data_IF_402884098302
#
_entry.id   IF_402884098302
#
_cell.length_a   1.000
_cell.length_b   1.000
_cell.length_c   1.000
_cell.angle_alpha   90.00
_cell.angle_beta   90.00
_cell.angle_gamma   90.00
#
_symmetry.space_group_name_H-M   'P 1'
#
loop_
_entity.id
_entity.type
_entity.pdbx_description
1 polymer ?
#
# COMPACT_ATOMS: atom_id res chain seq x y z
N UNK A 1 -16.02 24.67 8.29
CA UNK A 1 -16.44 23.41 7.83
C UNK A 1 -16.98 22.38 8.97
N UNK A 2 -18.39 21.85 9.12
CA UNK A 2 -18.68 20.48 9.99
C UNK A 2 -18.20 19.21 9.97
N UNK A 3 -17.24 19.06 8.83
CA UNK A 3 -16.56 17.68 8.48
C UNK A 3 -18.50 16.63 8.08
N UNK A 4 -19.24 17.14 8.26
CA UNK A 4 -20.55 15.64 7.66
C UNK A 4 -20.21 15.49 6.11
N UNK A 5 -20.41 14.73 5.81
CA UNK A 5 -20.93 14.25 4.27
C UNK A 5 -21.98 15.05 3.48
N UNK A 6 -21.64 14.85 2.86
CA UNK A 6 -22.36 15.78 1.64
C UNK A 6 -23.72 14.75 1.17
N UNK A 7 -25.22 15.60 0.91
CA UNK A 7 -26.14 15.01 0.31
C UNK A 7 -25.95 14.32 -0.54
N UNK A 8 -26.10 12.62 -0.26
CA UNK A 8 -26.06 11.54 -1.26
C UNK A 8 -24.84 10.82 -0.69
N UNK A 9 -24.06 11.59 -0.21
CA UNK A 9 -22.80 10.59 -0.11
C UNK A 9 -23.19 9.80 1.74
N UNK A 10 -22.86 8.57 1.53
CA UNK A 10 -22.86 7.95 2.68
C UNK A 10 -21.13 7.34 2.91
N UNK A 11 -20.70 7.56 3.88
CA UNK A 11 -19.39 7.21 4.42
C UNK A 11 -19.20 6.39 5.62
N UNK A 12 -18.11 5.49 5.80
CA UNK A 12 -18.04 4.77 7.27
C UNK A 12 -16.44 4.50 7.31
N UNK A 13 -15.96 3.87 8.78
CA UNK A 13 -14.91 3.06 8.51
C UNK A 13 -15.54 1.46 8.32
N UNK A 14 -14.20 1.23 7.76
CA UNK A 14 -14.54 -1.00 7.66
C UNK A 14 -14.59 -1.51 9.00
N UNK A 15 -14.23 -0.79 9.65
CA UNK A 15 -13.61 -1.33 11.12
C UNK A 15 -11.92 -1.93 11.81
N UNK A 16 -12.06 -3.21 12.40
CA UNK A 16 -10.36 -3.56 12.45
C UNK A 16 -9.84 -4.69 11.83
N UNK A 17 -8.14 -4.72 11.48
CA UNK A 17 -7.79 -5.09 10.60
C UNK A 17 -6.97 -5.73 11.23
N UNK A 18 -6.46 -6.76 10.68
CA UNK A 18 -5.11 -7.19 10.64
C UNK A 18 -3.69 -6.44 11.12
N UNK A 19 -3.67 -5.58 10.65
CA UNK A 19 -2.67 -4.86 10.91
C UNK A 19 -2.75 -2.94 10.38
N UNK A 20 -2.46 -1.97 11.12
CA UNK A 20 -2.82 -0.72 10.03
C UNK A 20 -4.14 -0.37 10.81
N UNK A 21 -4.47 -1.07 12.31
CA UNK A 21 -5.51 -0.05 12.67
C UNK A 21 -5.59 1.32 12.96
N UNK A 22 -4.78 2.62 12.62
CA UNK A 22 -4.59 3.58 13.00
C UNK A 22 -4.87 4.27 11.37
N UNK A 23 -4.86 3.56 10.21
CA UNK A 23 -5.34 4.08 8.85
C UNK A 23 -7.04 4.03 9.03
N UNK A 24 -7.80 4.84 8.62
CA UNK A 24 -9.08 4.95 8.71
C UNK A 24 -9.56 4.07 7.02
N UNK A 25 -9.50 3.47 6.59
CA UNK A 25 -10.05 2.19 5.39
C UNK A 25 -11.08 2.30 5.82
N UNK A 26 -11.88 3.06 4.76
CA UNK A 26 -13.46 3.03 5.29
C UNK A 26 -13.99 2.32 3.29
N UNK A 27 -15.75 3.11 3.34
CA UNK A 27 -16.33 2.99 2.65
C UNK A 27 -17.13 4.33 1.91
N UNK A 28 -16.99 4.06 0.46
CA UNK A 28 -18.18 5.10 -0.23
C UNK A 28 -19.28 4.71 -1.02
N UNK A 29 -20.96 5.26 -0.74
CA UNK A 29 -21.48 5.40 -1.06
C UNK A 29 -22.20 6.03 -2.32
N UNK A 30 -22.31 6.69 -3.19
CA UNK A 30 -23.26 7.24 -3.40
C UNK A 30 -24.39 7.55 -4.39
N UNK A 31 -25.75 8.09 -3.75
CA UNK A 31 -26.98 8.18 -4.24
C UNK A 31 -27.07 9.32 -5.05
N UNK A 32 -27.43 9.21 -6.18
CA UNK A 32 -27.75 10.13 -7.62
C UNK A 32 -26.83 11.58 -7.08
N UNK A 33 -25.71 10.92 -6.86
CA UNK A 33 -24.77 12.53 -6.59
C UNK A 33 -24.25 13.02 -7.81
N UNK A 34 -25.02 14.03 -7.97
CA UNK A 34 -24.83 15.15 -9.01
C UNK A 34 -23.11 16.16 -9.26
N UNK A 35 -22.73 16.32 -9.81
CA UNK A 35 -20.76 16.75 -9.76
C UNK A 35 -20.85 17.70 -11.06
N UNK A 36 -20.52 18.69 -11.36
CA UNK A 36 -19.85 19.33 -12.27
C UNK A 36 -19.00 18.52 -13.67
N UNK A 37 -19.30 18.52 -15.08
CA UNK A 37 -18.51 17.89 -16.03
C UNK A 37 -16.79 17.58 -15.68
N UNK A 38 -16.50 19.47 -15.32
CA UNK A 38 -15.18 19.44 -14.90
C UNK A 38 -14.17 18.78 -14.44
N UNK A 39 -15.17 17.46 -12.85
CA UNK A 39 -14.50 16.76 -12.10
C UNK A 39 -14.09 15.70 -12.43
N UNK A 40 -14.60 15.08 -14.00
CA UNK A 40 -14.56 14.41 -14.77
C UNK A 40 -12.93 14.79 -15.02
N UNK A 41 -11.61 13.58 -14.98
CA UNK A 41 -10.64 13.33 -15.00
C UNK A 41 -9.91 12.98 -16.48
N UNK A 42 -9.87 14.32 -17.37
CA UNK A 42 -10.31 14.73 -18.88
C UNK A 42 -9.40 14.50 -19.51
N UNK A 43 -7.38 14.18 -19.02
CA UNK A 43 -6.43 13.97 -19.28
C UNK A 43 -6.42 13.38 -20.69
N UNK A 44 -7.23 12.43 -20.91
CA UNK A 44 -6.87 11.19 -22.06
C UNK A 44 -8.07 10.92 -22.79
N UNK A 45 -9.29 10.75 -22.16
CA UNK A 45 -10.71 10.60 -22.54
C UNK A 45 -11.35 12.02 -21.80
N UNK A 46 -12.54 12.56 -23.02
CA UNK A 46 -13.05 14.05 -22.50
C UNK A 46 -14.76 13.11 -23.09
N UNK A 47 -15.35 14.41 -22.29
CA UNK A 47 -16.88 14.62 -22.62
C UNK A 47 -17.40 16.19 -22.98
N UNK A 48 -17.80 16.35 -23.92
CA UNK A 48 -18.00 17.51 -24.47
C UNK A 48 -19.76 18.13 -23.74
N UNK A 49 -19.64 19.07 -23.51
CA UNK A 49 -21.29 20.04 -23.02
C UNK A 49 -22.25 19.41 -24.13
N UNK A 50 -22.37 18.96 -24.68
CA UNK A 50 -23.24 17.97 -25.60
C UNK A 50 -23.22 16.63 -25.06
N UNK A 51 -22.50 16.37 -24.41
CA UNK A 51 -22.16 14.78 -23.75
C UNK A 51 -21.53 13.52 -25.25
N UNK A 52 -20.80 14.23 -26.20
CA UNK A 52 -20.19 13.64 -26.81
C UNK A 52 -18.80 13.13 -26.21
N UNK A 53 -18.77 11.98 -26.67
CA UNK A 53 -17.50 11.25 -26.10
C UNK A 53 -16.15 11.89 -26.81
N UNK A 54 -14.86 11.85 -26.35
CA UNK A 54 -13.80 11.84 -27.07
C UNK A 54 -12.99 10.95 -26.48
N UNK A 55 -11.63 10.02 -27.15
CA UNK A 55 -10.97 9.47 -26.55
C UNK A 55 -9.37 10.48 -27.56
N UNK A 56 -8.84 10.79 -26.54
CA UNK A 56 -7.72 11.69 -27.56
C UNK A 56 -6.78 10.13 -27.84
N UNK A 57 -6.37 10.53 -29.16
CA UNK A 57 -5.46 9.88 -29.69
C UNK A 57 -4.15 10.03 -28.66
N UNK A 58 -3.19 9.17 -28.38
CA UNK A 58 -2.46 8.79 -27.48
C UNK A 58 -1.47 8.20 -27.98
N UNK A 59 -0.17 9.06 -28.75
CA UNK A 59 1.10 8.08 -29.10
C UNK A 59 1.24 6.22 -28.48
N UNK A 60 1.42 5.87 -29.10
CA UNK A 60 2.17 4.27 -28.37
C UNK A 60 3.10 4.58 -27.08
N UNK A 61 3.75 6.17 -27.20
CA UNK A 61 4.50 6.51 -26.21
C UNK A 61 3.47 6.77 -24.86
N UNK A 62 2.77 7.86 -24.99
CA UNK A 62 1.52 8.15 -24.35
C UNK A 62 0.88 7.08 -23.30
N UNK A 63 0.74 6.30 -23.82
CA UNK A 63 0.01 5.18 -23.23
C UNK A 63 0.85 4.63 -22.23
N UNK A 64 2.19 4.48 -22.80
CA UNK A 64 3.52 3.73 -21.84
C UNK A 64 3.41 4.60 -20.48
N UNK A 65 3.14 5.87 -20.75
CA UNK A 65 3.34 6.89 -20.07
C UNK A 65 2.31 7.26 -18.37
N UNK A 66 0.73 6.71 -18.80
CA UNK A 66 -0.50 6.09 -17.83
C UNK A 66 0.24 5.25 -17.26
N UNK A 67 1.23 4.44 -17.47
CA UNK A 67 1.30 2.92 -16.67
C UNK A 67 3.12 3.48 -15.98
N UNK A 68 3.30 4.52 -16.00
CA UNK A 68 4.90 5.73 -14.87
C UNK A 68 4.46 5.19 -13.76
N UNK A 69 3.08 5.92 -12.77
CA UNK A 69 2.47 5.85 -11.72
C UNK A 69 2.42 4.37 -11.19
N UNK A 70 1.86 3.48 -11.64
CA UNK A 70 1.93 1.96 -11.11
C UNK A 70 3.56 1.62 -11.35
N UNK A 71 4.27 2.05 -12.08
CA UNK A 71 5.82 1.30 -11.89
C UNK A 71 6.24 2.20 -10.76
N UNK A 72 6.33 3.81 -10.84
CA UNK A 72 7.17 4.37 -9.64
C UNK A 72 6.25 3.80 -7.91
N UNK A 73 5.46 3.53 -7.89
CA UNK A 73 4.31 2.67 -6.83
C UNK A 73 4.89 1.27 -6.88
N UNK A 74 5.23 0.57 -7.60
CA UNK A 74 5.88 -1.09 -7.28
C UNK A 74 7.43 -0.92 -7.33
N UNK A 75 8.10 0.18 -8.06
CA UNK A 75 10.12 -0.06 -7.39
C UNK A 75 9.91 0.61 -5.81
N UNK A 76 9.01 1.37 -5.34
CA UNK A 76 8.63 1.79 -4.24
C UNK A 76 8.29 0.69 -2.94
N UNK A 77 7.72 0.06 -3.15
CA UNK A 77 7.05 -1.50 -2.67
C UNK A 77 8.17 -2.21 -2.30
N UNK A 78 9.35 -2.99 -3.67
CA UNK A 78 10.10 -3.42 -3.71
C UNK A 78 11.60 -2.57 -2.55
N UNK A 79 12.13 -1.19 -2.66
CA UNK A 79 12.28 -0.29 -1.44
C UNK A 79 12.15 -0.58 -0.19
N UNK A 80 10.74 -0.56 -0.03
CA UNK A 80 9.92 -0.60 1.63
C UNK A 80 10.79 -2.16 2.21
N UNK A 81 10.33 -3.18 1.07
CA UNK A 81 10.24 -4.69 1.68
C UNK A 81 11.37 -5.01 2.02
N UNK A 82 12.99 -4.04 1.45
CA UNK A 82 14.27 -4.45 1.60
C UNK A 82 13.96 -3.61 3.08
N UNK A 83 13.53 -2.79 3.55
CA UNK A 83 13.89 -1.93 4.64
C UNK A 83 13.05 -2.48 5.79
N UNK A 84 12.30 -3.30 5.75
CA UNK A 84 11.36 -4.13 6.41
C UNK A 84 11.98 -5.24 6.83
N UNK A 85 12.85 -5.78 5.88
CA UNK A 85 13.40 -7.29 5.75
C UNK A 85 14.53 -6.93 6.84
N UNK A 86 15.62 -5.73 6.63
CA UNK A 86 16.77 -5.60 7.53
C UNK A 86 16.27 -5.15 8.69
N UNK A 87 15.43 -4.38 8.96
CA UNK A 87 14.57 -4.54 10.42
C UNK A 87 14.26 -5.92 11.46
N UNK A 88 13.69 -6.25 10.56
CA UNK A 88 13.44 -8.21 11.03
C UNK A 88 14.89 -8.63 11.20
N UNK A 89 15.43 -8.50 10.02
CA UNK A 89 17.08 -9.59 10.53
C UNK A 89 17.70 -8.81 11.63
N UNK A 90 17.84 -7.43 11.93
CA UNK A 90 18.47 -6.70 12.48
C UNK A 90 17.82 -7.56 14.17
N UNK A 91 17.27 -7.41 14.77
CA UNK A 91 15.95 -7.52 15.33
C UNK A 91 16.83 -9.37 15.70
N UNK A 92 16.33 -10.45 14.67
CA UNK A 92 16.89 -11.53 14.57
C UNK A 92 18.28 -11.95 14.83
N UNK A 93 19.12 -11.25 14.24
CA UNK A 93 20.54 -11.72 14.29
C UNK A 93 20.95 -11.05 15.85
N UNK A 94 20.81 -10.34 16.33
CA UNK A 94 20.91 -9.62 17.47
C UNK A 94 20.63 -10.84 18.04
N UNK A 95 19.10 -11.19 18.37
CA UNK A 95 18.50 -11.55 19.70
C UNK A 95 19.49 -13.53 19.29
N UNK A 96 19.46 -13.68 18.27
CA UNK A 96 20.57 -14.90 18.23
C UNK A 96 21.33 -15.31 18.31
N UNK A 97 22.01 -13.73 18.61
CA UNK A 97 23.31 -14.01 19.49
C UNK A 97 23.79 -13.92 20.49
N UNK A 98 22.46 -13.27 21.22
CA UNK A 98 22.56 -13.72 22.83
C UNK A 98 22.15 -14.31 23.28
N UNK A 99 20.79 -15.26 22.38
CA UNK A 99 19.81 -16.46 23.33
C UNK A 99 20.66 -17.46 23.28
N UNK A 100 20.83 -18.04 23.92
CA UNK A 100 21.40 -19.71 24.62
C UNK A 100 20.65 -20.43 25.06
N UNK A 101 20.34 -21.76 24.15
CA UNK A 101 19.63 -22.25 24.28
C UNK A 101 19.77 -23.76 23.11
N UNK A 102 19.88 -24.82 24.21
CA UNK A 102 20.61 -26.32 23.88
C UNK A 102 21.64 -26.63 24.28
N UNK A 103 22.19 -28.14 24.01
CA UNK A 103 23.88 -27.87 24.94
C UNK A 103 24.81 -28.18 23.85
N UNK A 104 26.05 -27.95 23.49
CA UNK A 104 27.27 -28.53 22.89
C UNK A 104 26.65 -30.60 23.43
N UNK A 105 27.61 -31.43 22.69
CA UNK A 105 27.78 -32.08 23.28
C UNK A 105 28.24 -32.79 24.20
N UNK A 106 28.74 -32.18 24.89
CA UNK A 106 29.27 -32.10 26.15
C UNK A 106 28.25 -32.03 27.32
N UNK A 107 27.32 -31.23 26.82
CA UNK A 107 25.81 -31.27 28.22
C UNK A 107 26.45 -29.97 29.06
N UNK A 108 27.36 -29.69 28.87
CA UNK A 108 27.82 -28.54 30.07
C UNK A 108 27.63 -27.07 29.59
N UNK A 109 27.73 -26.64 28.52
CA UNK A 109 27.72 -24.82 27.84
C UNK A 109 26.49 -25.36 27.23
N UNK A 110 25.49 -23.87 27.28
CA UNK A 110 24.78 -23.78 26.14
C UNK A 110 25.14 -22.66 25.31
N UNK A 111 25.12 -23.25 23.93
CA UNK A 111 25.43 -22.50 22.96
C UNK A 111 24.62 -21.51 22.27
N UNK A 112 24.73 -20.37 21.81
CA UNK A 112 24.19 -19.21 21.04
C UNK A 112 23.61 -19.49 19.98
N UNK A 113 21.96 -19.23 19.79
CA UNK A 113 21.33 -19.93 18.56
C UNK A 113 21.87 -19.71 17.32
N UNK A 114 22.66 -18.62 17.40
CA UNK A 114 23.23 -18.45 16.04
C UNK A 114 24.37 -19.58 15.43
N UNK A 115 25.01 -20.18 16.52
CA UNK A 115 25.77 -21.24 16.57
C UNK A 115 25.38 -22.44 15.72
N UNK A 116 24.39 -22.63 15.84
CA UNK A 116 23.61 -23.64 15.42
C UNK A 116 23.17 -24.06 13.70
N UNK A 117 24.20 -24.76 12.79
CA UNK A 117 24.25 -24.90 11.73
C UNK A 117 22.91 -26.12 10.82
N UNK A 118 22.33 -25.83 9.79
CA UNK A 118 21.26 -26.87 9.47
C UNK A 118 21.91 -28.34 9.12
#
# INVERSE_FOLDING_TARGET
RDHKPLPGVTTGDLGPKLGYNNMDNGYARFDNVVIPRRNMAMRFATVDENGKYGRKSVSEATEKVAYITMMQVRAYIVLESGRDLAKACAVSIRYSAVRKQGFDGSGRKELQVLDYRQ
#
